data_IF_788051166065
#
_entry.id   IF_788051166065
#
_cell.length_a   1.000
_cell.length_b   1.000
_cell.length_c   1.000
_cell.angle_alpha   90.00
_cell.angle_beta   90.00
_cell.angle_gamma   90.00
#
_symmetry.space_group_name_H-M   'P 1'
#
loop_
_entity.id
_entity.type
_entity.pdbx_description
1 polymer ?
#
# COMPACT_ATOMS: atom_id res chain seq x y z
N UNK A 1 -11.22 20.66 17.49
CA UNK A 1 -12.33 21.13 16.37
C UNK A 1 -13.21 20.47 16.12
N UNK A 2 -14.49 21.09 15.60
CA UNK A 2 -15.64 20.86 15.24
C UNK A 2 -15.41 19.82 13.75
N UNK A 3 -16.18 18.65 13.71
CA UNK A 3 -16.00 17.59 12.65
C UNK A 3 -14.93 16.78 12.42
N UNK A 4 -14.93 15.20 11.41
CA UNK A 4 -14.17 14.62 12.01
C UNK A 4 -12.57 14.93 11.29
N UNK A 5 -11.36 14.91 11.03
CA UNK A 5 -10.44 14.22 10.72
C UNK A 5 -10.52 13.57 9.68
N UNK A 6 -9.99 14.00 8.63
CA UNK A 6 -10.11 12.97 7.51
C UNK A 6 -8.12 13.13 7.18
N UNK A 7 -8.00 11.81 6.96
CA UNK A 7 -6.37 11.43 6.62
C UNK A 7 -6.09 11.34 5.04
N UNK A 8 -5.75 12.58 4.85
CA UNK A 8 -4.80 12.49 3.07
C UNK A 8 -3.83 12.59 2.97
N UNK A 9 -3.09 11.77 3.74
CA UNK A 9 -1.56 11.73 3.79
C UNK A 9 -1.70 10.43 3.26
N UNK A 10 -0.29 9.61 2.62
CA UNK A 10 -0.11 8.29 1.81
C UNK A 10 0.02 7.19 3.04
N UNK A 11 -0.83 7.11 3.82
CA UNK A 11 -0.59 6.16 4.89
C UNK A 11 -0.56 6.73 6.12
N UNK A 12 -0.79 6.54 7.32
CA UNK A 12 -1.62 5.49 7.23
C UNK A 12 -2.98 6.34 6.59
N UNK A 13 -3.97 5.60 6.37
CA UNK A 13 -4.99 5.60 5.90
C UNK A 13 -6.17 5.60 6.95
N UNK A 14 -7.39 6.24 6.21
CA UNK A 14 -8.62 6.45 6.56
C UNK A 14 -9.23 4.60 7.22
N UNK A 15 -9.37 4.29 8.33
CA UNK A 15 -10.32 3.20 8.29
C UNK A 15 -11.85 2.86 8.19
N UNK A 16 -12.25 1.78 7.37
CA UNK A 16 -13.46 1.76 6.75
C UNK A 16 -14.41 1.36 8.06
N UNK A 17 -15.44 1.86 8.73
CA UNK A 17 -16.48 1.52 9.74
C UNK A 17 -16.11 -0.06 9.92
N UNK A 18 -16.30 -0.92 8.41
CA UNK A 18 -16.69 -2.26 9.09
C UNK A 18 -15.44 -2.64 9.21
N UNK A 19 -14.36 -2.63 9.20
CA UNK A 19 -13.14 -2.95 9.66
C UNK A 19 -13.07 -2.47 11.19
N UNK A 20 -13.06 -1.34 11.20
CA UNK A 20 -13.37 -0.86 12.74
C UNK A 20 -14.15 -1.88 13.48
N UNK A 21 -15.48 -2.13 13.44
CA UNK A 21 -16.77 -3.07 13.67
C UNK A 21 -15.74 -4.36 14.04
N UNK A 22 -15.30 -4.89 13.16
CA UNK A 22 -14.57 -6.26 12.96
C UNK A 22 -13.54 -6.42 13.72
N UNK A 23 -12.42 -5.14 14.33
CA UNK A 23 -11.44 -4.90 15.79
C UNK A 23 -12.16 -5.11 16.91
N UNK A 24 -13.40 -4.30 16.76
CA UNK A 24 -14.16 -4.47 18.29
C UNK A 24 -14.58 -6.07 18.55
N UNK A 25 -13.74 -7.07 18.89
CA UNK A 25 -13.81 -8.32 19.52
C UNK A 25 -13.50 -8.35 20.83
N UNK A 26 -14.32 -9.36 21.58
CA UNK A 26 -13.69 -9.62 22.71
C UNK A 26 -12.45 -10.20 22.96
N UNK A 27 -10.95 -9.81 23.70
CA UNK A 27 -10.04 -10.38 23.86
C UNK A 27 -10.24 -12.40 23.57
N UNK A 28 -9.61 -12.76 22.94
CA UNK A 28 -9.72 -14.73 22.74
C UNK A 28 -8.59 -15.02 22.94
N UNK A 29 -8.70 -16.48 23.79
CA UNK A 29 -7.14 -16.94 23.77
C UNK A 29 -6.40 -17.61 21.98
N UNK A 30 -4.89 -17.30 21.59
CA UNK A 30 -4.69 -17.73 20.21
C UNK A 30 -4.25 -18.54 20.38
N UNK A 31 -3.94 -19.57 21.61
CA UNK A 31 -4.01 -20.76 21.72
C UNK A 31 -5.10 -21.94 21.67
N UNK A 32 -6.40 -20.89 21.31
CA UNK A 32 -7.55 -22.04 21.42
C UNK A 32 -7.86 -23.07 20.79
N UNK A 33 -8.42 -24.00 20.33
CA UNK A 33 -8.45 -24.83 19.17
C UNK A 33 -9.31 -24.08 17.64
N UNK A 34 -9.90 -22.94 17.92
CA UNK A 34 -10.72 -22.19 17.24
C UNK A 34 -9.99 -21.17 16.65
N UNK A 35 -9.16 -20.82 16.84
CA UNK A 35 -7.93 -19.84 16.31
C UNK A 35 -7.82 -19.94 14.82
N UNK A 36 -7.08 -21.25 14.51
CA UNK A 36 -6.81 -21.32 12.97
C UNK A 36 -7.64 -21.52 12.43
N UNK A 37 -8.81 -20.87 12.75
CA UNK A 37 -10.18 -20.79 11.53
C UNK A 37 -9.77 -19.08 11.00
N UNK A 38 -9.25 -18.35 11.86
CA UNK A 38 -9.09 -17.07 11.47
C UNK A 38 -7.57 -17.16 10.43
N UNK A 39 -6.57 -17.53 10.90
CA UNK A 39 -5.26 -17.47 9.89
C UNK A 39 -5.93 -18.60 8.73
N UNK A 40 -6.42 -19.91 8.96
CA UNK A 40 -6.75 -20.04 7.24
C UNK A 40 -7.56 -19.19 5.90
N UNK A 41 -8.51 -18.04 6.70
CA UNK A 41 -9.01 -17.23 6.18
C UNK A 41 -8.34 -16.06 5.60
N UNK A 42 -7.22 -15.66 6.19
CA UNK A 42 -6.19 -14.92 6.47
C UNK A 42 -5.44 -15.17 5.23
N UNK A 43 -4.78 -16.18 5.12
CA UNK A 43 -3.51 -16.90 4.18
C UNK A 43 -4.30 -16.65 2.66
N UNK A 44 -4.97 -17.46 2.16
CA UNK A 44 -5.47 -17.45 1.01
C UNK A 44 -6.27 -15.93 0.51
N UNK A 45 -6.65 -15.20 1.45
CA UNK A 45 -7.68 -13.89 1.06
C UNK A 45 -5.95 -12.88 0.43
N UNK A 46 -4.58 -13.22 1.56
CA UNK A 46 -3.53 -12.46 1.39
C UNK A 46 -2.66 -13.30 -0.28
N UNK A 47 -3.26 -14.03 -0.63
CA UNK A 47 -2.76 -14.80 -1.79
C UNK A 47 -3.35 -14.37 -3.14
N UNK A 48 -4.59 -13.76 -2.71
CA UNK A 48 -5.40 -13.18 -3.87
C UNK A 48 -4.50 -11.60 -3.76
N UNK A 49 -4.76 -11.22 -2.91
CA UNK A 49 -4.00 -9.82 -2.75
C UNK A 49 -2.55 -10.04 -3.57
N UNK A 50 -1.74 -10.68 -3.34
CA UNK A 50 -0.58 -10.19 -3.80
C UNK A 50 -0.46 -11.40 -5.42
N UNK A 51 -1.83 -12.06 -5.50
CA UNK A 51 -1.59 -12.28 -6.98
C UNK A 51 -0.42 -13.73 -7.10
N UNK A 52 -0.87 -14.14 -6.17
CA UNK A 52 0.10 -15.50 -6.16
C UNK A 52 -0.79 -16.78 -5.90
N UNK A 53 -0.18 -18.04 -6.69
CA UNK A 53 -0.30 -19.30 -6.55
C UNK A 53 0.54 -20.35 -5.71
N UNK A 54 1.85 -19.80 -5.83
CA UNK A 54 3.03 -20.23 -5.14
C UNK A 54 3.65 -19.33 -3.98
N UNK A 55 3.28 -17.99 -3.78
CA UNK A 55 4.42 -17.73 -2.73
C UNK A 55 3.36 -18.19 -1.64
N UNK A 56 4.27 -17.87 -0.42
CA UNK A 56 3.63 -18.33 0.58
C UNK A 56 3.35 -16.85 1.35
N UNK A 57 2.47 -16.17 1.74
CA UNK A 57 2.26 -14.99 2.79
C UNK A 57 2.57 -15.35 4.36
N UNK A 58 3.13 -14.55 4.88
CA UNK A 58 3.34 -14.18 6.80
C UNK A 58 2.87 -12.97 6.93
N UNK A 59 2.74 -13.24 8.22
CA UNK A 59 2.16 -12.02 8.97
C UNK A 59 3.16 -12.06 10.46
N UNK A 60 3.19 -10.53 10.26
CA UNK A 60 4.00 -10.25 11.42
C UNK A 60 3.16 -9.57 12.68
N UNK A 61 2.99 -9.38 13.64
CA UNK A 61 2.73 -8.25 14.89
C UNK A 61 3.83 -6.88 14.40
N UNK A 62 4.25 -6.32 13.54
CA UNK A 62 4.79 -5.47 12.85
C UNK A 62 4.78 -4.30 11.95
N UNK A 63 5.73 -3.48 11.09
CA UNK A 63 5.25 -2.97 10.03
C UNK A 63 5.93 -3.59 8.91
N UNK A 64 5.78 -2.58 7.82
CA UNK A 64 6.33 -2.85 6.37
C UNK A 64 8.18 -2.71 6.60
N UNK A 65 8.75 -1.81 7.46
CA UNK A 65 10.01 -1.80 8.07
C UNK A 65 10.44 -3.03 8.17
N UNK A 66 9.74 -3.82 9.32
CA UNK A 66 9.99 -4.99 9.91
C UNK A 66 9.73 -5.82 8.51
N UNK A 67 9.13 -6.12 7.72
CA UNK A 67 9.03 -6.80 6.52
C UNK A 67 10.35 -6.94 5.49
N UNK A 68 11.24 -5.70 5.59
CA UNK A 68 12.55 -5.27 5.06
C UNK A 68 13.45 -6.47 5.31
N UNK A 69 13.49 -6.02 7.09
CA UNK A 69 14.66 -6.76 7.54
C UNK A 69 14.48 -8.53 7.71
N UNK A 70 12.52 -8.71 7.81
CA UNK A 70 12.32 -10.03 7.56
C UNK A 70 13.11 -10.91 6.21
N UNK A 71 12.63 -9.58 5.18
CA UNK A 71 12.78 -11.07 3.78
C UNK A 71 14.73 -10.60 3.64
N UNK A 72 15.71 -9.99 4.25
CA UNK A 72 16.97 -10.01 3.84
C UNK A 72 17.60 -10.81 4.82
N UNK A 73 17.15 -10.76 6.00
CA UNK A 73 17.48 -11.72 7.35
C UNK A 73 17.37 -13.12 7.20
N UNK A 74 16.36 -13.73 6.45
CA UNK A 74 15.78 -15.04 6.04
C UNK A 74 16.76 -15.70 4.71
N UNK A 75 17.38 -14.80 3.86
CA UNK A 75 17.47 -15.35 2.66
C UNK A 75 18.77 -14.98 2.34
N UNK A 76 19.37 -13.99 3.23
CA UNK A 76 21.46 -13.74 2.78
C UNK A 76 22.22 -13.57 4.42
N UNK A 77 23.26 -13.77 3.73
CA UNK A 77 24.36 -13.80 4.37
C UNK A 77 25.50 -12.25 4.73
N UNK A 78 25.92 -12.34 5.96
CA UNK A 78 26.79 -11.41 6.16
C UNK A 78 27.61 -10.86 4.70
N UNK A 79 27.90 -9.23 4.24
CA UNK A 79 29.14 -9.39 3.31
C UNK A 79 28.35 -9.55 1.82
N UNK A 80 26.81 -10.25 1.50
CA UNK A 80 26.12 -10.52 0.76
C UNK A 80 26.01 -9.13 -0.12
N UNK A 81 26.16 -9.01 -1.03
CA UNK A 81 25.88 -7.96 -2.15
C UNK A 81 24.35 -8.07 -2.69
N UNK A 82 23.94 -6.94 -2.62
CA UNK A 82 22.62 -6.33 -3.11
C UNK A 82 22.70 -5.51 -3.94
N UNK A 83 22.19 -5.50 -5.26
CA UNK A 83 21.47 -3.89 -5.93
C UNK A 83 20.67 -3.61 -5.37
N UNK A 84 20.80 -2.40 -5.25
CA UNK A 84 19.45 -1.10 -4.75
C UNK A 84 19.30 0.09 -5.70
N UNK A 85 18.45 0.97 -6.08
CA UNK A 85 18.34 2.18 -6.41
C UNK A 85 17.88 3.49 -5.62
N UNK A 86 18.35 4.32 -5.19
CA UNK A 86 18.23 5.46 -4.40
C UNK A 86 17.14 6.72 -5.37
N UNK A 87 16.38 6.21 -5.15
CA UNK A 87 15.01 7.63 -6.20
C UNK A 87 14.48 8.75 -5.01
N UNK A 88 14.45 7.77 -3.57
CA UNK A 88 13.38 8.31 -2.59
C UNK A 88 13.69 7.76 -1.29
N UNK A 89 12.89 8.29 -0.25
CA UNK A 89 13.27 8.07 0.93
C UNK A 89 12.98 6.45 1.74
N UNK A 90 11.88 6.20 0.88
CA UNK A 90 11.75 4.76 1.40
C UNK A 90 13.02 3.39 0.90
N UNK A 91 13.46 4.01 -0.52
CA UNK A 91 14.58 3.40 -0.99
C UNK A 91 15.59 3.57 -0.27
N UNK A 92 16.03 4.63 -0.29
CA UNK A 92 17.19 4.78 0.71
C UNK A 92 17.15 4.21 2.19
N UNK A 93 16.11 4.09 2.82
CA UNK A 93 15.98 3.75 4.03
C UNK A 93 16.09 1.94 4.20
N UNK A 94 15.87 1.65 2.98
CA UNK A 94 15.77 0.26 2.85
C UNK A 94 17.53 -0.21 2.17
N UNK A 95 18.01 0.44 1.71
CA UNK A 95 19.37 0.57 1.54
C UNK A 95 20.23 0.89 2.73
N UNK A 96 19.72 1.86 3.48
CA UNK A 96 20.11 2.15 4.84
C UNK A 96 20.30 1.24 5.96
N UNK A 97 19.19 0.49 6.14
CA UNK A 97 19.21 -1.01 6.66
C UNK A 97 19.78 -2.31 6.33
N UNK A 98 20.14 -2.65 4.86
CA UNK A 98 21.02 -3.85 4.44
C UNK A 98 22.26 -3.69 4.55
N UNK A 99 22.45 -1.87 4.73
CA UNK A 99 24.08 -1.66 5.10
C UNK A 99 24.47 -1.78 6.60
N UNK A 100 23.45 -1.54 7.50
CA UNK A 100 23.80 -1.64 8.65
C UNK A 100 23.63 -2.85 9.71
N UNK A 101 22.90 -4.13 8.45
CA UNK A 101 22.55 -5.55 9.06
C UNK A 101 24.27 -5.99 8.67
N UNK A 102 24.81 -5.51 7.71
CA UNK A 102 26.24 -6.14 7.31
C UNK A 102 26.43 -7.03 6.00
N UNK A 103 25.15 -6.26 4.80
CA UNK A 103 25.43 -6.76 3.91
C UNK A 103 26.36 -5.81 2.97
N UNK A 104 27.12 -5.63 1.35
CA UNK A 104 27.17 -4.94 0.47
C UNK A 104 26.65 -4.21 -0.40
N UNK A 105 25.96 -3.25 -0.07
CA UNK A 105 24.90 -2.96 -1.10
C UNK A 105 25.84 -1.78 -2.53
N UNK A 106 25.71 -2.16 -3.33
CA UNK A 106 25.65 -1.68 -4.65
C UNK A 106 24.74 -0.23 -5.05
N UNK A 107 24.74 0.33 -5.14
CA UNK A 107 23.88 1.68 -5.07
C UNK A 107 24.27 2.50 -6.12
N UNK A 108 22.85 2.29 -6.83
CA UNK A 108 22.27 3.38 -8.20
C UNK A 108 21.62 4.21 -7.66
N UNK A 109 22.56 5.94 -7.68
CA UNK A 109 21.82 6.89 -7.13
C UNK A 109 21.32 7.29 -8.52
N UNK A 110 19.67 7.90 -7.94
CA UNK A 110 18.94 8.19 -9.01
C UNK A 110 18.54 9.77 -8.88
N UNK A 111 17.97 10.69 -10.03
CA UNK A 111 17.11 11.46 -9.45
C UNK A 111 15.79 11.40 -9.13
N UNK A 112 15.62 12.02 -7.80
CA UNK A 112 13.93 11.95 -7.26
C UNK A 112 13.22 12.37 -7.80
N UNK A 113 11.93 11.31 -8.19
CA UNK A 113 10.82 11.86 -8.82
C UNK A 113 10.74 10.83 -10.34
N UNK A 114 12.07 9.70 -10.48
CA UNK A 114 11.91 9.03 -11.11
C UNK A 114 12.08 7.39 -10.72
N UNK A 115 11.55 6.62 -11.76
CA UNK A 115 11.57 5.17 -11.60
C UNK A 115 12.55 4.44 -11.02
N UNK A 116 12.95 3.13 -10.76
CA UNK A 116 13.69 2.07 -11.06
C UNK A 116 14.80 2.79 -12.49
N UNK A 117 16.21 2.56 -12.16
CA UNK A 117 16.77 3.04 -13.66
C UNK A 117 17.19 1.15 -14.15
N UNK A 118 16.27 1.00 -14.95
CA UNK A 118 16.32 -0.42 -15.56
C UNK A 118 17.14 -0.79 -16.38
N UNK A 119 17.46 0.41 -17.38
CA UNK A 119 19.28 0.24 -17.82
C UNK A 119 20.36 -0.33 -16.85
N UNK A 120 20.06 0.57 -16.03
CA UNK A 120 21.72 0.78 -15.54
C UNK A 120 21.89 -0.81 -14.61
N UNK A 121 20.36 -1.41 -14.15
CA UNK A 121 20.34 -2.45 -13.73
C UNK A 121 20.80 -3.50 -14.84
N UNK A 122 20.43 -3.55 -15.72
CA UNK A 122 20.53 -4.87 -16.69
C UNK A 122 22.06 -4.75 -17.14
N UNK A 123 22.64 -3.35 -17.28
CA UNK A 123 23.95 -3.25 -17.39
C UNK A 123 24.91 -3.48 -16.26
N UNK A 124 24.48 -3.38 -14.66
CA UNK A 124 25.53 -3.87 -13.63
C UNK A 124 25.05 -5.63 -13.59
N UNK A 125 23.81 -6.37 -14.08
CA UNK A 125 23.34 -7.64 -13.94
C UNK A 125 24.15 -8.52 -14.96
N UNK A 126 24.25 -7.75 -16.39
CA UNK A 126 24.84 -8.40 -17.24
C UNK A 126 26.08 -8.32 -16.82
N UNK A 127 27.24 -7.61 -16.24
CA UNK A 127 28.41 -7.49 -15.99
C UNK A 127 29.00 -8.27 -14.67
N UNK A 128 27.88 -8.23 -13.71
CA UNK A 128 28.07 -9.66 -12.96
C UNK A 128 28.15 -10.96 -12.89
N UNK A 129 29.31 -11.70 -13.82
CA UNK A 129 29.24 -12.84 -14.34
C UNK A 129 29.95 -14.03 -13.30
N UNK A 130 30.46 -13.20 -11.99
CA UNK A 130 30.21 -14.36 -10.83
C UNK A 130 28.82 -14.37 -10.24
N UNK A 131 28.14 -13.47 -10.18
CA UNK A 131 26.86 -14.29 -9.38
C UNK A 131 27.11 -13.73 -8.13
N UNK A 132 27.92 -12.12 -8.01
CA UNK A 132 27.95 -11.53 -6.60
C UNK A 132 26.85 -11.29 -6.10
N UNK A 133 25.89 -10.27 -6.87
CA UNK A 133 24.65 -10.16 -6.58
C UNK A 133 23.80 -10.99 -6.02
N UNK A 134 23.05 -10.83 -4.71
CA UNK A 134 22.34 -12.04 -4.19
C UNK A 134 20.91 -11.93 -4.22
N UNK A 135 20.64 -10.14 -4.37
CA UNK A 135 19.17 -9.82 -4.71
C UNK A 135 19.30 -8.68 -4.90
N UNK A 136 18.44 -8.47 -5.68
CA UNK A 136 17.87 -6.71 -6.27
C UNK A 136 16.34 -6.15 -5.80
N UNK A 137 16.97 -4.65 -4.99
CA UNK A 137 15.56 -4.50 -4.21
C UNK A 137 14.79 -3.13 -5.41
N UNK A 138 13.80 -3.40 -5.06
CA UNK A 138 13.10 -2.35 -6.16
C UNK A 138 11.53 -1.81 -5.41
N UNK A 139 11.60 -0.85 -5.37
CA UNK A 139 10.39 -0.01 -4.52
C UNK A 139 9.65 -0.15 -5.65
N UNK A 140 7.96 -0.56 -5.56
CA UNK A 140 7.38 -0.83 -6.31
C UNK A 140 6.66 1.02 -6.05
N UNK A 141 6.41 1.47 -5.26
CA UNK A 141 5.52 2.79 -5.09
C UNK A 141 6.70 3.21 -4.03
N UNK A 142 6.94 4.70 -4.48
CA UNK A 142 8.14 5.49 -3.83
C UNK A 142 7.03 6.87 -3.40
N UNK A 143 6.70 6.60 -2.05
CA UNK A 143 5.43 7.20 -1.59
C UNK A 143 5.88 8.57 -1.18
N UNK A 144 7.51 8.52 -0.78
CA UNK A 144 7.39 9.89 -0.63
C UNK A 144 8.05 11.30 -2.07
N UNK A 145 7.85 10.47 -3.12
CA UNK A 145 8.07 11.27 -4.96
C UNK A 145 6.78 11.13 -5.46
N UNK A 146 5.85 10.06 -4.74
CA UNK A 146 4.82 9.39 -5.97
C UNK A 146 5.34 9.21 -7.27
N UNK A 147 6.14 7.85 -7.12
CA UNK A 147 6.41 7.30 -7.99
C UNK A 147 6.48 6.06 -8.09
N UNK A 148 5.87 5.36 -8.90
CA UNK A 148 5.31 3.84 -9.53
C UNK A 148 6.47 3.46 -10.64
N UNK A 149 7.35 2.56 -9.82
CA UNK A 149 8.48 2.10 -10.80
C UNK A 149 7.63 0.44 -11.57
N UNK A 150 8.50 0.35 -12.59
CA UNK A 150 8.37 -0.89 -13.68
C UNK A 150 8.92 -1.95 -12.58
N UNK A 151 8.64 -3.05 -12.27
CA UNK A 151 8.70 -4.49 -11.57
C UNK A 151 8.75 -5.23 -12.65
N UNK A 152 8.08 -5.23 -13.72
CA UNK A 152 8.39 -6.71 -14.96
C UNK A 152 9.64 -6.20 -15.24
N UNK A 153 10.26 -4.99 -15.69
CA UNK A 153 11.28 -4.30 -16.36
C UNK A 153 12.44 -5.19 -15.42
N UNK A 154 11.93 -4.89 -14.25
CA UNK A 154 13.70 -5.47 -13.27
C UNK A 154 13.89 -6.57 -13.41
N UNK A 155 12.09 -7.38 -13.48
CA UNK A 155 12.30 -8.87 -13.33
C UNK A 155 13.40 -9.14 -15.41
N UNK A 156 12.79 -8.69 -16.24
CA UNK A 156 12.95 -8.68 -17.73
C UNK A 156 14.64 -8.49 -17.83
N UNK A 157 15.09 -8.00 -16.83
CA UNK A 157 16.56 -7.15 -16.63
C UNK A 157 17.81 -8.47 -16.23
N UNK A 158 16.72 -8.98 -15.16
CA UNK A 158 17.48 -10.04 -14.45
C UNK A 158 17.62 -11.45 -15.31
N UNK A 159 16.49 -11.82 -16.42
CA UNK A 159 15.95 -12.84 -16.75
C UNK A 159 16.85 -12.74 -18.59
N UNK A 160 17.16 -11.52 -18.61
CA UNK A 160 18.28 -11.28 -20.01
C UNK A 160 19.75 -11.56 -19.60
N UNK A 161 20.09 -11.52 -18.42
CA UNK A 161 21.18 -11.19 -17.95
C UNK A 161 21.79 -13.11 -17.14
N UNK A 162 20.77 -13.70 -17.92
CA UNK A 162 20.36 -14.94 -16.49
C UNK A 162 21.04 -14.80 -15.38
N UNK A 163 20.99 -13.96 -14.32
CA UNK A 163 21.22 -13.78 -13.10
C UNK A 163 20.42 -14.50 -12.28
N UNK A 164 20.70 -15.27 -11.18
CA UNK A 164 19.94 -15.89 -10.61
C UNK A 164 19.27 -15.33 -8.98
N UNK A 165 19.92 -14.02 -9.23
CA UNK A 165 19.80 -12.95 -7.69
C UNK A 165 18.65 -13.59 -7.41
N UNK A 166 17.96 -12.88 -5.92
CA UNK A 166 16.48 -13.23 -5.79
C UNK A 166 15.97 -11.59 -6.13
N UNK A 167 14.58 -11.25 -6.75
CA UNK A 167 13.65 -9.88 -6.66
C UNK A 167 13.21 -10.00 -5.18
N UNK A 168 13.51 -8.74 -4.85
CA UNK A 168 12.82 -8.24 -3.25
C UNK A 168 12.19 -6.76 -3.69
N UNK A 169 10.72 -7.04 -3.87
CA UNK A 169 10.02 -5.80 -3.68
C UNK A 169 9.29 -5.03 -2.64
N UNK A 170 9.52 -3.77 -2.52
CA UNK A 170 8.68 -2.71 -1.59
C UNK A 170 7.33 -2.66 -1.80
N UNK A 171 6.32 -3.51 -1.63
CA UNK A 171 4.67 -3.11 -1.97
C UNK A 171 4.09 -2.34 -1.12
N UNK A 172 4.27 -1.86 0.08
CA UNK A 172 3.91 -1.73 0.93
C UNK A 172 3.00 -0.32 1.05
N UNK A 173 3.19 0.68 -0.26
CA UNK A 173 2.10 1.77 -0.75
C UNK A 173 1.49 1.10 -2.15
N UNK A 174 1.48 0.05 -3.03
CA UNK A 174 0.85 0.11 -3.83
C UNK A 174 0.31 -1.47 -3.79
N UNK A 175 0.78 -2.05 -2.65
CA UNK A 175 0.10 -3.30 -2.66
C UNK A 175 -1.54 -3.45 -2.29
N UNK A 176 -2.64 -4.04 -2.84
CA UNK A 176 -4.53 -3.55 -2.65
C UNK A 176 -4.32 -2.33 -3.25
N UNK A 177 -3.82 -1.59 -3.83
CA UNK A 177 -4.22 -0.28 -4.91
C UNK A 177 -3.49 -0.13 -6.02
N UNK A 178 -2.19 -0.10 -6.26
CA UNK A 178 -1.69 -0.25 -7.52
C UNK A 178 -1.91 -2.06 -8.20
N UNK A 179 -1.55 -2.22 -9.19
CA UNK A 179 -1.49 -3.24 -9.88
C UNK A 179 -0.62 -4.20 -9.35
N UNK A 180 -0.54 -5.26 -9.00
CA UNK A 180 1.15 -6.18 -8.19
C UNK A 180 0.88 -7.09 -8.86
N UNK A 181 1.45 -8.39 -9.39
CA UNK A 181 1.84 -9.29 -9.93
C UNK A 181 2.78 -9.83 -9.78
N UNK A 182 2.77 -10.84 -8.11
CA UNK A 182 3.61 -11.58 -7.41
C UNK A 182 4.46 -12.80 -8.21
N UNK A 183 3.48 -13.51 -9.25
CA UNK A 183 4.13 -14.70 -9.89
C UNK A 183 4.43 -14.01 -10.96
N UNK A 184 3.58 -13.14 -12.24
CA UNK A 184 3.92 -12.81 -13.00
C UNK A 184 5.34 -12.36 -13.26
N UNK A 185 5.51 -11.29 -12.05
CA UNK A 185 6.82 -10.90 -12.27
C UNK A 185 8.01 -11.38 -11.60
N UNK A 186 7.87 -12.44 -11.35
CA UNK A 186 8.85 -13.40 -10.61
C UNK A 186 9.67 -13.03 -9.23
N UNK A 187 8.76 -12.63 -8.83
CA UNK A 187 9.08 -11.72 -7.29
C UNK A 187 9.53 -12.73 -6.09
N UNK A 188 10.59 -12.34 -5.32
CA UNK A 188 11.08 -13.46 -4.92
C UNK A 188 10.90 -13.49 -3.56
N UNK A 189 10.54 -11.63 -2.80
CA UNK A 189 10.44 -11.23 -1.63
C UNK A 189 9.50 -10.36 -1.77
N UNK A 190 8.11 -10.02 -1.44
CA UNK A 190 7.29 -9.15 -1.67
C UNK A 190 7.06 -8.71 -0.53
N UNK A 191 6.78 -6.99 0.13
CA UNK A 191 6.40 -6.48 1.69
C UNK A 191 5.37 -5.74 1.13
N UNK A 192 4.62 -5.75 2.58
CA UNK A 192 3.24 -4.45 2.62
C UNK A 192 3.22 -4.40 4.33
N UNK A 193 2.63 -3.25 4.33
CA UNK A 193 1.89 -3.07 6.07
C UNK A 193 0.19 -2.66 5.81
N UNK A 194 -0.07 -3.30 7.23
CA UNK A 194 -1.73 -3.05 7.28
C UNK A 194 -2.05 -1.42 6.81
N UNK A 195 -1.66 -0.58 6.73
CA UNK A 195 -2.02 0.93 7.41
C UNK A 195 -1.89 2.06 5.90
N UNK A 196 -2.08 0.81 4.44
CA UNK A 196 -1.73 1.17 3.82
C UNK A 196 -3.27 0.94 3.10
N UNK A 197 -3.23 -0.21 1.81
CA UNK A 197 -4.42 -0.59 0.77
C UNK A 197 -4.90 -1.39 1.51
N UNK A 198 -4.58 -2.29 2.76
CA UNK A 198 -5.55 -3.37 2.94
C UNK A 198 -6.08 -2.52 4.21
N UNK A 199 -6.29 -1.12 4.84
CA UNK A 199 -7.06 -0.47 5.15
C UNK A 199 -7.33 -0.33 6.73
N UNK A 200 -6.56 -0.84 7.34
CA UNK A 200 -6.14 -1.14 8.67
C UNK A 200 -5.05 0.20 9.71
N UNK A 201 -5.95 0.04 10.97
CA UNK A 201 -4.27 0.53 11.88
C UNK A 201 -2.82 0.10 11.56
N UNK A 202 -1.77 1.08 11.72
CA UNK A 202 -0.46 0.49 11.29
C UNK A 202 -0.42 -0.74 12.80
N UNK A 203 0.80 -1.99 12.52
CA UNK A 203 0.66 -3.03 13.44
C UNK A 203 0.66 -3.98 13.01
N UNK A 204 0.39 -4.72 11.43
CA UNK A 204 1.11 -5.66 10.98
C UNK A 204 1.84 -5.47 9.78
N UNK A 205 2.93 -6.27 9.75
CA UNK A 205 3.94 -6.50 8.53
C UNK A 205 3.48 -7.59 8.21
N UNK A 206 3.18 -7.44 6.65
CA UNK A 206 3.16 -8.63 5.91
C UNK A 206 4.33 -8.64 4.08
N UNK A 207 4.74 -10.27 4.63
CA UNK A 207 5.90 -10.76 3.90
C UNK A 207 5.11 -11.52 2.80
N UNK A 208 5.55 -11.69 1.42
CA UNK A 208 5.18 -12.65 0.34
C UNK A 208 6.36 -13.68 0.25
N UNK A 209 6.53 -14.73 0.44
CA UNK A 209 7.88 -15.15 0.00
C UNK A 209 7.40 -16.58 -1.52
N UNK A 210 8.78 -16.42 -2.47
CA UNK A 210 8.42 -17.43 -3.70
C UNK A 210 8.97 -18.75 -2.22
N UNK A 211 8.66 -20.24 -3.78
CA UNK A 211 9.52 -21.19 -3.02
C UNK A 211 11.07 -21.01 -3.57
N UNK A 212 11.50 -20.20 -4.33
CA UNK A 212 12.83 -20.18 -4.22
C UNK A 212 13.53 -19.10 -3.02
N UNK A 213 12.65 -18.27 -2.96
CA UNK A 213 13.56 -17.16 -1.33
C UNK A 213 13.77 -18.23 -0.28
N UNK A 214 12.38 -19.20 0.02
CA UNK A 214 11.44 -20.10 1.04
C UNK A 214 13.73 -20.80 1.11
N UNK A 215 14.06 -21.56 0.04
CA UNK A 215 14.76 -22.26 -0.08
C UNK A 215 16.17 -21.41 0.63
N UNK A 216 16.08 -20.78 -0.13
CA UNK A 216 17.58 -19.63 0.53
C UNK A 216 17.37 -19.71 1.37
N UNK A 217 16.77 -19.77 2.75
CA UNK A 217 16.77 -19.66 4.33
C UNK A 217 17.63 -20.80 4.81
N UNK A 218 17.50 -21.69 4.23
CA UNK A 218 18.66 -22.77 4.69
C UNK A 218 19.88 -22.31 4.48
N UNK A 219 20.55 -21.81 4.06
CA UNK A 219 21.62 -21.32 3.65
C UNK A 219 22.43 -19.72 3.94
N UNK A 220 21.22 -19.28 4.68
CA UNK A 220 21.50 -17.35 4.83
C UNK A 220 21.71 -17.52 6.45
N UNK A 221 22.95 -16.85 6.62
CA UNK A 221 23.65 -16.54 7.69
C UNK A 221 23.73 -15.66 8.39
N UNK A 222 22.27 -14.32 7.98
CA UNK A 222 22.01 -13.53 9.23
C UNK A 222 21.34 -13.42 10.22
N UNK A 223 22.04 -12.95 11.25
CA UNK A 223 20.82 -13.49 12.57
C UNK A 223 19.59 -12.96 12.29
N UNK A 224 18.62 -13.77 12.80
CA UNK A 224 17.33 -13.65 13.18
C UNK A 224 16.91 -14.54 14.23
N UNK A 225 15.70 -13.77 15.01
CA UNK A 225 14.92 -14.59 16.10
C UNK A 225 13.75 -14.55 15.61
N UNK A 226 12.98 -13.00 16.02
CA UNK A 226 11.47 -13.01 16.11
C UNK A 226 11.01 -13.20 14.75
N UNK A 227 11.69 -12.53 13.44
CA UNK A 227 11.46 -12.68 12.00
C UNK A 227 11.97 -14.16 11.76
N UNK A 228 12.20 -15.39 12.11
CA UNK A 228 12.54 -16.52 12.02
C UNK A 228 11.23 -17.11 11.01
N UNK A 229 11.33 -17.38 9.23
CA UNK A 229 10.35 -17.90 8.74
C UNK A 229 10.09 -19.45 8.89
N UNK A 230 10.90 -20.29 9.29
CA UNK A 230 11.08 -21.23 10.10
C UNK A 230 10.25 -21.47 11.06
N UNK A 231 10.44 -20.53 12.49
CA UNK A 231 9.04 -20.80 13.42
C UNK A 231 7.93 -20.00 12.33
N UNK A 232 7.64 -19.42 11.82
CA UNK A 232 6.15 -18.82 11.01
C UNK A 232 6.14 -19.88 10.61
N UNK A 233 6.67 -20.87 9.49
CA UNK A 233 6.35 -22.22 8.65
C UNK A 233 5.76 -23.13 9.87
N UNK A 234 6.57 -23.67 10.57
CA UNK A 234 6.00 -24.41 11.69
C UNK A 234 4.71 -24.26 12.08
N UNK A 235 4.66 -22.86 12.79
CA UNK A 235 3.42 -23.02 13.65
C UNK A 235 1.97 -22.55 12.73
N UNK A 236 2.58 -21.96 11.76
CA UNK A 236 1.45 -21.62 10.56
C UNK A 236 0.87 -23.23 9.67
N UNK A 237 1.90 -23.88 9.74
CA UNK A 237 1.18 -25.73 9.34
C UNK A 237 -0.04 -25.84 9.85
N UNK A 238 -0.61 -25.55 11.23
CA UNK A 238 -1.48 -26.18 12.10
C UNK A 238 -2.08 -24.76 12.07
N UNK A 239 -1.66 -23.73 11.56
CA UNK A 239 -3.15 -22.53 11.82
C UNK A 239 -2.70 -21.56 13.02
N UNK A 240 -1.45 -21.62 13.90
CA UNK A 240 -1.02 -20.89 14.95
C UNK A 240 0.06 -19.78 14.26
N UNK A 241 0.81 -19.06 15.52
CA UNK A 241 1.93 -18.36 15.22
C UNK A 241 3.06 -18.63 16.10
N UNK A 242 4.26 -18.70 16.17
CA UNK A 242 5.17 -18.97 16.97
C UNK A 242 5.16 -18.20 18.38
N UNK A 243 4.46 -17.05 18.45
CA UNK A 243 4.45 -16.20 19.74
C UNK A 243 2.84 -15.35 19.44
N UNK A 244 2.98 -14.50 19.97
CA UNK A 244 1.41 -13.88 20.46
C UNK A 244 1.28 -12.68 19.35
N UNK A 245 -0.17 -13.16 17.93
CA UNK A 245 -0.40 -12.41 17.24
C UNK A 245 -1.19 -11.12 17.43
N UNK A 246 -1.21 -10.28 16.81
CA UNK A 246 -2.11 -8.81 16.88
C UNK A 246 -3.63 -9.05 16.54
N UNK A 247 -4.36 -10.08 17.75
CA UNK A 247 -5.63 -9.87 17.66
C UNK A 247 -6.84 -9.44 16.53
N UNK A 248 -6.83 -8.14 17.18
CA UNK A 248 -7.92 -7.56 16.56
C UNK A 248 -7.37 -6.63 15.26
N UNK A 249 -6.17 -6.99 15.43
CA UNK A 249 -5.61 -6.40 13.58
C UNK A 249 -5.99 -7.62 13.03
N UNK A 250 -5.89 -8.58 13.52
CA UNK A 250 -6.70 -10.15 12.43
C UNK A 250 -7.73 -10.06 12.07
N UNK A 251 -8.59 -9.62 12.93
CA UNK A 251 -9.70 -9.64 12.55
C UNK A 251 -10.53 -8.54 11.77
N UNK A 252 -9.91 -7.33 12.00
CA UNK A 252 -9.83 -6.28 11.11
C UNK A 252 -9.51 -6.68 9.37
N UNK A 253 -7.62 -7.65 9.56
CA UNK A 253 -7.43 -7.87 8.71
C UNK A 253 -8.27 -8.93 7.24
N UNK A 254 -9.09 -10.08 8.33
CA UNK A 254 -10.31 -10.76 7.22
C UNK A 254 -11.16 -10.02 6.85
N UNK A 255 -11.98 -8.43 7.66
CA UNK A 255 -13.27 -7.91 6.99
C UNK A 255 -12.33 -6.94 5.84
N UNK A 256 -11.53 -6.42 5.83
CA UNK A 256 -10.71 -5.73 4.78
C UNK A 256 -10.09 -6.66 3.64
N UNK A 257 -9.92 -7.80 3.69
CA UNK A 257 -9.72 -8.65 2.58
C UNK A 257 -11.16 -9.01 2.16
N UNK A 258 -11.99 -9.35 3.13
CA UNK A 258 -13.58 -9.68 2.16
C UNK A 258 -14.17 -8.39 1.15
N UNK A 259 -13.92 -7.06 1.62
CA UNK A 259 -14.05 -6.10 1.10
C UNK A 259 -12.98 -5.92 -0.26
N UNK A 260 -11.83 -6.25 -0.21
CA UNK A 260 -11.08 -5.99 -1.65
C UNK A 260 -11.63 -7.29 -2.35
N UNK A 261 -12.36 -8.30 -1.58
CA UNK A 261 -12.95 -9.68 -2.57
C UNK A 261 -13.81 -8.88 -3.36
N UNK A 262 -14.89 -8.59 -2.28
CA UNK A 262 -16.49 -7.50 -2.54
C UNK A 262 -16.37 -6.72 -3.82
N UNK A 263 -15.78 -5.86 -3.72
CA UNK A 263 -14.67 -5.03 -4.75
C UNK A 263 -14.24 -5.51 -5.64
N UNK A 264 -13.39 -6.56 -6.14
CA UNK A 264 -12.51 -7.24 -6.62
C UNK A 264 -11.05 -6.39 -7.29
N UNK A 265 -10.13 -7.16 -6.94
CA UNK A 265 -8.87 -6.25 -6.86
C UNK A 265 -8.70 -5.55 -8.79
N UNK A 266 -9.49 -6.17 -9.40
CA UNK A 266 -9.03 -4.99 -10.89
C UNK A 266 -9.64 -4.16 -10.46
N UNK A 267 -11.04 -3.68 -9.90
CA UNK A 267 -11.91 -2.54 -9.75
C UNK A 267 -11.42 -1.60 -8.83
N UNK A 268 -10.60 -2.26 -7.73
CA UNK A 268 -9.78 -1.48 -7.00
C UNK A 268 -8.30 -0.45 -7.52
N UNK A 269 -8.02 -1.26 -8.40
CA UNK A 269 -7.04 -0.87 -9.19
C UNK A 269 -7.17 0.52 -9.86
N UNK A 270 -8.34 -0.01 -11.08
CA UNK A 270 -8.96 1.09 -11.61
C UNK A 270 -9.72 2.34 -11.35
N UNK A 271 -10.59 2.13 -10.21
CA UNK A 271 -10.47 3.31 -9.08
C UNK A 271 -9.80 3.98 -8.53
N UNK A 272 -8.57 4.05 -7.81
CA UNK A 272 -7.16 4.08 -7.73
C UNK A 272 -7.30 5.13 -8.66
N UNK A 273 -6.78 4.27 -10.02
CA UNK A 273 -6.06 4.98 -11.01
C UNK A 273 -7.12 6.34 -11.38
N UNK A 274 -8.32 5.77 -11.54
CA UNK A 274 -9.30 6.85 -11.70
C UNK A 274 -9.50 8.26 -11.10
N UNK A 275 -9.26 8.23 -9.34
CA UNK A 275 -9.51 8.91 -8.43
C UNK A 275 -8.04 9.81 -8.95
N UNK A 276 -6.99 9.09 -8.87
CA UNK A 276 -5.88 10.11 -9.15
C UNK A 276 -5.34 10.61 -10.07
N UNK A 277 -6.22 10.69 -11.33
CA UNK A 277 -6.15 11.00 -12.46
C UNK A 277 -6.77 12.79 -12.03
N UNK A 278 -7.72 12.54 -11.43
CA UNK A 278 -8.61 13.79 -11.13
C UNK A 278 -8.12 14.50 -10.34
N UNK A 279 -7.18 13.86 -8.87
CA UNK A 279 -6.46 14.88 -8.37
C UNK A 279 -4.75 15.31 -9.38
N UNK A 280 -4.74 14.77 -10.02
CA UNK A 280 -3.28 15.03 -10.74
C UNK A 280 -4.20 16.22 -11.61
N UNK A 281 -5.36 16.08 -12.42
CA UNK A 281 -6.20 17.31 -13.02
C UNK A 281 -5.98 18.55 -12.08
N UNK A 282 -6.60 18.44 -10.88
CA UNK A 282 -6.71 19.28 -9.89
C UNK A 282 -4.90 20.29 -9.62
N UNK A 283 -3.91 19.29 -9.45
CA UNK A 283 -2.76 19.99 -9.12
C UNK A 283 -2.52 20.35 -11.21
N UNK A 284 -2.46 20.14 -12.37
CA UNK A 284 -1.63 20.53 -13.16
C UNK A 284 -2.32 21.58 -13.89
N UNK A 285 -3.76 21.17 -14.39
CA UNK A 285 -4.84 22.23 -14.60
C UNK A 285 -5.49 23.07 -13.65
N UNK A 286 -5.80 22.83 -12.77
CA UNK A 286 -6.53 23.28 -11.49
C UNK A 286 -5.71 24.50 -10.90
N UNK A 287 -4.52 23.85 -10.86
CA UNK A 287 -3.57 25.22 -9.89
C UNK A 287 -2.57 25.35 -10.34
N UNK A 288 -2.24 25.11 -11.65
CA UNK A 288 -0.58 25.18 -12.75
C UNK A 288 0.23 24.50 -11.98
N UNK A 289 0.00 23.73 -10.80
CA UNK A 289 1.56 23.15 -10.22
C UNK A 289 2.36 21.58 -10.62
N UNK A 290 3.24 21.50 -10.72
CA UNK A 290 4.06 20.18 -11.18
C UNK A 290 4.07 19.22 -10.19
N UNK A 291 3.80 18.14 -10.56
CA UNK A 291 4.41 16.69 -9.83
C UNK A 291 5.72 16.92 -9.19
N UNK A 292 6.12 15.95 -8.72
CA UNK A 292 7.56 15.28 -8.41
C UNK A 292 8.01 14.47 -8.85
N UNK A 293 6.95 13.41 -9.32
CA UNK A 293 6.89 12.48 -10.37
C UNK A 293 7.52 13.04 -11.88
N UNK A 294 8.33 13.20 -12.89
CA UNK A 294 8.86 13.61 -13.68
C UNK A 294 8.10 13.07 -15.42
N UNK A 295 7.71 11.96 -15.23
CA UNK A 295 7.11 11.72 -16.30
C UNK A 295 6.28 10.81 -16.01
N UNK A 296 4.73 11.15 -16.65
CA UNK A 296 3.34 10.16 -16.95
C UNK A 296 3.47 8.91 -16.17
N UNK A 297 4.48 8.53 -17.28
CA UNK A 297 4.78 6.46 -16.98
C UNK A 297 5.13 5.90 -15.09
N UNK A 298 5.42 7.55 -14.52
CA UNK A 298 5.89 7.30 -13.18
C UNK A 298 4.73 7.76 -12.21
N UNK A 299 3.95 7.89 -12.71
CA UNK A 299 2.88 8.60 -11.71
C UNK A 299 1.92 7.91 -10.86
N UNK A 300 2.60 7.82 -9.56
CA UNK A 300 1.42 6.81 -8.29
C UNK A 300 0.14 7.04 -8.64
N UNK A 301 -0.71 5.84 -8.60
CA UNK A 301 -2.07 5.84 -8.33
C UNK A 301 -2.73 6.01 -6.39
N UNK A 302 -1.55 6.01 -6.13
CA UNK A 302 -1.97 6.17 -4.29
C UNK A 302 -1.24 7.17 -3.51
N UNK A 303 -0.56 8.03 -3.97
CA UNK A 303 -0.20 9.25 -3.63
C UNK A 303 0.20 10.43 -5.40
N UNK A 304 -0.55 11.66 -4.53
CA UNK A 304 0.33 12.87 -5.41
C UNK A 304 1.15 13.88 -4.76
N UNK A 305 2.12 13.99 -4.85
CA UNK A 305 3.45 14.42 -4.29
C UNK A 305 3.37 16.02 -5.11
N UNK A 306 2.86 17.06 -4.39
CA UNK A 306 2.96 18.52 -5.50
C UNK A 306 3.73 19.43 -4.89
N UNK A 307 4.83 19.58 -5.66
CA UNK A 307 5.82 20.57 -5.65
C UNK A 307 5.03 22.21 -6.06
N UNK A 308 5.79 22.71 -4.72
CA UNK A 308 5.06 23.91 -4.14
C UNK A 308 6.39 25.24 -5.21
N UNK A 309 5.97 26.50 -5.09
CA UNK A 309 6.63 27.37 -6.01
C UNK A 309 7.90 27.51 -4.63
N UNK A 310 8.94 28.12 -5.31
CA UNK A 310 10.28 28.69 -4.29
C UNK A 310 9.89 29.44 -3.81
N UNK A 311 10.56 29.16 -2.31
CA UNK A 311 10.31 30.39 -1.05
C UNK A 311 8.94 29.76 -0.55
N UNK A 312 8.17 29.34 -0.92
CA UNK A 312 6.90 28.41 -0.03
C UNK A 312 7.76 27.32 0.77
N UNK A 313 7.20 27.23 1.90
CA UNK A 313 7.61 26.05 3.00
C UNK A 313 6.47 25.41 2.98
N UNK A 314 6.64 23.97 2.40
CA UNK A 314 5.22 22.94 2.10
C UNK A 314 5.15 22.72 4.29
N UNK A 315 5.86 22.47 4.82
CA UNK A 315 5.64 22.85 5.82
C UNK A 315 4.10 23.33 6.87
N UNK A 316 4.34 25.11 6.58
CA UNK A 316 3.69 25.90 6.49
C UNK A 316 1.97 25.65 6.01
N UNK A 317 2.07 24.81 5.03
CA UNK A 317 0.70 24.43 3.93
C UNK A 317 -0.06 23.44 4.70
N UNK A 318 0.66 22.64 5.04
CA UNK A 318 0.30 21.62 6.12
C UNK A 318 0.19 21.50 6.98
N UNK A 319 0.81 22.35 8.02
CA UNK A 319 0.20 23.24 9.20
C UNK A 319 -0.99 23.71 9.05
N UNK A 320 -1.29 24.91 8.39
CA UNK A 320 -2.24 25.41 7.61
C UNK A 320 -3.64 24.59 7.37
N UNK A 321 -3.53 23.61 6.33
CA UNK A 321 -4.51 22.59 6.54
C UNK A 321 -4.95 22.01 7.48
N UNK A 322 -4.34 21.43 8.62
CA UNK A 322 -4.41 20.59 10.07
C UNK A 322 -4.77 21.73 10.46
N UNK A 323 -4.40 22.79 11.32
CA UNK A 323 -4.64 23.42 12.46
C UNK A 323 -5.98 24.38 11.95
N UNK A 324 -6.53 25.06 10.75
CA UNK A 324 -7.40 25.93 10.20
C UNK A 324 -8.19 25.07 9.73
N UNK A 325 -8.64 23.93 8.86
CA UNK A 325 -9.19 22.95 8.28
C UNK A 325 -9.93 21.65 8.29
N UNK A 326 -8.50 21.28 9.86
CA UNK A 326 -9.02 20.10 10.21
C UNK A 326 -8.58 18.84 8.85
N UNK A 327 -7.27 19.32 7.75
CA UNK A 327 -7.21 18.15 6.74
C UNK A 327 -6.04 17.92 6.87
N UNK A 328 -5.54 16.76 6.83
CA UNK A 328 -4.03 16.19 7.26
C UNK A 328 -3.58 15.65 6.34
N UNK A 329 -2.49 16.42 5.28
CA UNK A 329 -1.69 16.24 4.25
C UNK A 329 -0.45 15.99 4.81
N UNK A 330 0.10 14.58 3.90
CA UNK A 330 1.76 14.30 4.04
C UNK A 330 2.55 15.45 3.55
N UNK A 331 3.64 15.19 4.64
CA UNK A 331 4.97 16.56 4.39
C UNK A 331 6.09 15.62 3.55
N UNK A 332 6.69 16.82 2.54
CA UNK A 332 7.97 16.16 1.73
C UNK A 332 8.68 15.43 3.00
N UNK A 333 9.59 14.37 2.28
CA UNK A 333 10.34 13.88 3.21
C UNK A 333 12.15 13.76 2.81
N UNK A 334 12.99 14.38 3.56
CA UNK A 334 14.25 14.21 2.80
C UNK A 334 14.70 15.35 2.33
N UNK A 335 15.22 14.88 0.72
CA UNK A 335 15.79 15.96 0.03
C UNK A 335 14.33 16.99 -0.30
N UNK A 336 13.19 15.97 -0.54
CA UNK A 336 12.24 17.14 -0.63
C UNK A 336 11.13 17.32 0.13
N UNK A 337 11.84 17.90 1.32
CA UNK A 337 11.34 17.91 2.80
C UNK A 337 11.07 19.88 2.78
N UNK A 338 10.31 20.31 3.02
CA UNK A 338 9.80 21.72 2.85
C UNK A 338 9.21 21.92 1.25
N UNK A 339 10.03 21.34 0.01
CA UNK A 339 9.82 21.49 -1.07
C UNK A 339 8.24 21.18 -1.95
N UNK A 340 7.51 20.40 -1.30
CA UNK A 340 5.97 19.98 -1.53
C UNK A 340 5.45 19.04 -0.50
N UNK A 341 3.87 19.29 -0.70
CA UNK A 341 3.37 18.49 0.19
C UNK A 341 2.47 17.00 -0.47
N UNK A 342 1.99 16.53 0.15
CA UNK A 342 1.51 15.08 -0.26
C UNK A 342 -0.06 14.91 -0.35
N UNK A 343 -0.71 14.36 -1.40
CA UNK A 343 -2.33 13.83 -1.25
C UNK A 343 -2.49 13.06 -1.33
N UNK A 344 -2.23 11.52 -0.29
CA UNK A 344 -2.79 10.64 -0.38
C UNK A 344 -4.22 10.04 -0.97
N UNK A 345 -4.16 9.32 -1.62
CA UNK A 345 -5.65 8.70 -2.40
C UNK A 345 -6.07 7.16 -2.64
N UNK A 346 -5.07 6.82 -1.64
CA UNK A 346 -5.37 5.51 -1.34
C UNK A 346 -6.49 4.57 -0.11
N UNK A 347 -6.58 3.54 -0.19
CA UNK A 347 -7.58 2.79 0.77
C UNK A 347 -9.28 2.81 -0.01
N UNK A 348 -9.88 3.06 1.00
CA UNK A 348 -11.22 3.54 0.85
C UNK A 348 -12.11 4.52 0.66
N UNK A 349 -11.70 5.44 -0.56
CA UNK A 349 -12.24 6.53 -1.02
C UNK A 349 -12.57 6.56 -2.46
N UNK A 350 -13.68 7.58 -2.65
CA UNK A 350 -14.23 8.16 -3.55
C UNK A 350 -14.32 9.54 -4.04
N UNK A 351 -14.51 10.19 -4.60
CA UNK A 351 -14.47 11.64 -5.68
C UNK A 351 -14.58 12.85 -4.64
N UNK A 352 -15.73 12.32 -3.31
CA UNK A 352 -16.24 13.30 -2.37
C UNK A 352 -15.26 13.34 -1.37
N UNK A 353 -14.18 12.74 -0.92
CA UNK A 353 -13.32 12.38 0.17
C UNK A 353 -12.30 13.64 -0.45
N UNK A 354 -11.76 12.99 -2.35
CA UNK A 354 -10.78 13.91 -2.44
C UNK A 354 -11.65 15.16 -3.02
N UNK A 355 -12.21 15.63 -3.68
CA UNK A 355 -13.04 17.15 -3.37
C UNK A 355 -13.17 17.69 -1.90
N UNK A 356 -12.35 16.88 -0.90
CA UNK A 356 -12.50 17.61 0.93
C UNK A 356 -11.19 17.51 0.90
N UNK A 357 -10.16 16.82 0.37
CA UNK A 357 -8.69 17.15 0.62
C UNK A 357 -8.04 17.75 -0.45
N UNK A 358 -8.80 18.29 -1.69
CA UNK A 358 -8.03 19.34 -3.06
C UNK A 358 -9.03 20.79 -1.91
N UNK A 359 -9.90 20.99 -1.85
CA UNK A 359 -10.75 22.05 -1.03
C UNK A 359 -9.68 22.96 0.31
N UNK A 360 -9.74 21.35 1.13
CA UNK A 360 -8.63 21.99 2.38
C UNK A 360 -7.31 22.01 1.54
N UNK A 361 -6.76 21.42 0.59
CA UNK A 361 -4.97 22.28 0.31
C UNK A 361 -5.50 23.37 -0.58
N UNK A 362 -6.16 23.58 -1.11
CA UNK A 362 -6.15 24.60 -1.62
C UNK A 362 -6.55 26.26 -1.07
N UNK A 363 -7.38 25.82 -0.12
CA UNK A 363 -7.71 26.81 1.32
C UNK A 363 -6.26 27.10 1.51
N UNK A 364 -5.44 26.06 2.29
CA UNK A 364 -4.47 25.96 2.95
C UNK A 364 -3.45 26.86 2.48
N UNK A 365 -3.21 26.74 0.83
CA UNK A 365 -1.81 27.27 -0.26
C UNK A 365 -2.81 28.86 0.02
N UNK A 366 -3.84 28.77 -0.38
CA UNK A 366 -4.29 30.33 -0.67
C UNK A 366 -3.89 31.15 1.04
N UNK A 367 -3.97 30.75 1.60
CA UNK A 367 -3.79 31.23 3.20
C UNK A 367 -2.23 31.80 3.79
N UNK A 368 -1.27 30.71 2.82
CA UNK A 368 0.18 30.73 2.79
C UNK A 368 0.98 31.55 1.61
N UNK A 369 0.10 32.34 0.89
CA UNK A 369 0.27 33.06 -0.37
C UNK A 369 0.44 32.65 -1.90
N UNK A 370 0.25 31.28 -1.69
CA UNK A 370 0.65 30.82 -2.95
C UNK A 370 -0.77 31.26 -3.85
N UNK A 371 -0.28 31.54 -5.36
CA UNK A 371 -1.09 32.62 -6.38
C UNK A 371 -1.96 31.08 -6.75
N UNK A 372 -3.09 30.65 -6.46
CA UNK A 372 -3.93 29.78 -6.76
C UNK A 372 -5.33 30.46 -7.22
N UNK A 373 -6.69 30.24 -8.26
CA UNK A 373 -7.71 30.69 -8.36
C UNK A 373 -8.68 29.68 -7.70
N UNK A 374 -9.33 30.52 -6.77
CA UNK A 374 -10.39 30.00 -5.63
C UNK A 374 -11.11 28.74 -6.36
N UNK A 375 -11.03 27.34 -5.98
CA UNK A 375 -12.26 26.38 -6.75
C UNK A 375 -11.76 25.87 -8.49
N UNK A 376 -10.67 26.22 -8.54
CA UNK A 376 -9.70 25.84 -9.74
C UNK A 376 -9.66 23.98 -9.49
N UNK A 377 -8.79 23.95 -8.11
CA UNK A 377 -8.61 22.53 -8.12
C UNK A 377 -9.88 21.63 -8.49
N UNK A 378 -10.86 22.26 -7.47
CA UNK A 378 -11.73 20.99 -7.53
C UNK A 378 -12.79 21.06 -8.89
N UNK A 379 -12.49 22.10 -9.39
CA UNK A 379 -13.66 22.79 -10.47
C UNK A 379 -12.62 21.26 -11.93
N UNK A 380 -11.54 21.47 -12.19
CA UNK A 380 -10.47 20.72 -12.52
C UNK A 380 -10.71 18.70 -12.41
N UNK A 381 -10.54 18.68 -11.46
CA UNK A 381 -10.97 17.09 -10.72
C UNK A 381 -12.37 16.81 -11.02
N UNK A 382 -13.76 17.60 -10.81
CA UNK A 382 -14.32 17.36 -11.07
C UNK A 382 -14.80 17.26 -12.51
N UNK A 383 -14.29 18.31 -13.19
CA UNK A 383 -14.37 17.91 -15.19
C UNK A 383 -13.99 16.37 -15.34
N UNK A 384 -13.00 16.21 -14.89
CA UNK A 384 -12.56 15.15 -15.27
C UNK A 384 -13.16 14.30 -14.78
N UNK A 385 -13.48 13.69 -13.49
CA UNK A 385 -14.42 12.41 -12.82
C UNK A 385 -15.67 12.66 -13.83
N UNK A 386 -16.37 13.89 -14.35
CA UNK A 386 -17.66 13.75 -14.90
C UNK A 386 -17.60 12.93 -16.25
N UNK A 387 -16.20 13.45 -17.12
CA UNK A 387 -16.10 13.10 -18.07
C UNK A 387 -15.56 11.58 -18.72
N UNK A 388 -15.34 10.99 -17.32
CA UNK A 388 -14.93 9.68 -17.59
C UNK A 388 -15.26 8.64 -16.71
N UNK A 389 -15.82 8.04 -17.17
CA UNK A 389 -16.48 6.27 -16.33
C UNK A 389 -15.98 6.03 -15.19
N UNK A 390 -16.52 6.42 -14.02
CA UNK A 390 -16.14 5.35 -13.19
C UNK A 390 -16.19 4.19 -13.35
N UNK A 391 -15.10 3.38 -12.64
CA UNK A 391 -15.26 2.38 -13.20
C UNK A 391 -16.38 1.25 -12.28
N UNK A 392 -16.45 0.29 -13.35
CA UNK A 392 -17.76 -0.63 -12.85
C UNK A 392 -18.16 -1.17 -11.09
N UNK A 393 -16.89 -1.15 -10.40
CA UNK A 393 -17.01 -1.56 -9.44
C UNK A 393 -17.21 -0.67 -8.44
N UNK A 394 -16.99 0.86 -8.35
CA UNK A 394 -17.81 2.02 -7.60
C UNK A 394 -19.60 1.44 -7.53
N UNK A 395 -19.54 0.68 -6.09
CA UNK A 395 -21.13 -0.01 -5.90
C UNK A 395 -22.09 1.26 -6.02
N UNK A 396 -23.00 1.49 -7.14
CA UNK A 396 -23.98 2.04 -6.94
C UNK A 396 -25.38 1.29 -6.12
N UNK A 397 -24.90 1.57 -4.84
CA UNK A 397 -25.86 0.90 -3.75
C UNK A 397 -26.95 0.94 -4.57
N UNK A 398 -27.44 -0.58 -5.37
CA UNK A 398 -28.96 -0.92 -5.63
C UNK A 398 -29.64 -0.66 -4.69
N UNK A 399 -30.51 0.46 -3.48
CA UNK A 399 -31.06 0.75 -2.99
C UNK A 399 -33.02 -0.30 -2.85
N UNK A 400 -33.00 -0.58 -4.33
CA UNK A 400 -33.91 -1.27 -5.22
C UNK A 400 -34.52 -2.54 -4.67
N UNK A 401 -33.40 -3.36 -4.46
CA UNK A 401 -33.58 -4.69 -4.01
C UNK A 401 -33.96 -5.17 -2.88
N UNK A 402 -34.56 -4.69 -1.88
CA UNK A 402 -34.98 -4.87 -0.49
C UNK A 402 -36.37 -4.75 -0.47
N UNK A 403 -37.29 -3.97 -1.19
CA UNK A 403 -38.65 -3.85 -1.49
C UNK A 403 -39.45 -5.03 -1.85
N UNK A 404 -39.19 -6.03 -2.51
CA UNK A 404 -40.33 -7.18 -3.26
C UNK A 404 -40.01 -8.65 -2.34
N UNK A 405 -39.23 -8.61 -1.51
CA UNK A 405 -39.99 -9.80 -0.54
C UNK A 405 -40.60 -9.99 1.01
N UNK A 406 -41.41 -9.00 1.30
CA UNK A 406 -42.02 -8.36 2.23
C UNK A 406 -43.83 -8.52 2.20
N UNK A 407 -43.84 -9.01 1.54
CA UNK A 407 -46.01 -9.24 1.25
C UNK A 407 -46.18 -10.36 1.15
N UNK A 408 -45.79 -11.65 1.83
CA UNK A 408 -46.88 -12.55 2.32
C UNK A 408 -47.99 -12.35 3.22
N UNK A 409 -49.03 -12.63 3.13
CA UNK A 409 -50.09 -12.27 3.60
C UNK A 409 -50.20 -13.17 4.94
N UNK A 410 -50.11 -13.16 5.77
CA UNK A 410 -50.52 -13.65 7.04
C UNK A 410 -51.94 -12.87 7.47
N UNK A 411 -52.67 -14.30 6.60
CA UNK A 411 -54.17 -14.47 7.31
C UNK A 411 -54.31 -14.77 8.50
N UNK A 412 -54.39 -13.99 9.51
CA UNK A 412 -55.05 -14.31 11.16
C UNK A 412 -56.07 -14.85 10.90
N UNK A 413 -56.10 -16.39 11.06
CA UNK A 413 -57.65 -16.59 12.01
C UNK A 413 -57.46 -16.75 13.24
N UNK A 414 -58.89 -16.11 14.02
CA UNK A 414 -59.09 -15.54 15.37
C UNK A 414 -59.61 -16.87 15.82
N UNK A 415 -59.30 -17.11 17.64
CA UNK A 415 -59.79 -18.20 18.07
C UNK A 415 -60.90 -18.62 18.30
N UNK A 416 -61.35 -19.72 18.23
CA UNK A 416 -62.46 -20.20 18.05
C UNK A 416 -63.02 -20.48 19.58
N UNK A 417 -64.72 -19.35 19.53
CA UNK A 417 -65.38 -19.82 20.90
C UNK A 417 -65.79 -20.77 20.89
N UNK A 418 -65.29 -21.66 22.23
CA UNK A 418 -66.10 -22.46 22.76
C UNK A 418 -67.35 -22.39 23.84
N UNK A 419 -68.19 -22.91 23.04
CA UNK A 419 -69.36 -22.69 24.62
C UNK A 419 -69.73 -24.23 25.10
N UNK A 420 -69.79 -23.86 26.39
CA UNK A 420 -70.44 -25.62 26.95
C UNK A 420 -69.68 -25.39 28.40
#
# INVERSE_FOLDING_TARGET
>A
MAGRNFLFVPGPTNIPDRVMRAMMVSMEDHRSPAFPALTREIMPGLKKVFRTEHGTPFVFPSSGTGCWEAAVTNTLSPGDRVLAARFGQFSHLWIDMCTRIGLDVQIVDCEWGTGVPLQQYADILKADTEHRIKAVLACHNETATGVTSDISGVREALDEAKHPALLFVDGVSSLGSIDFRFDDWGVDMAVSGSQKGLMLPAGLGILCASPKALEMRHSAQLKRAYFDLNDMINANATGYFPYTPALSLMYGLVESLHMIEEEGLDNIVARHHYLAEGVRAAVTKGWGLKLCAKEAKWYSDTVSAVMLPEGINGADVIARAFNRYNVSLGAGLSKVAGKLFRIGHLGDMNEVHLMAAISGAEMAMLDCGIKVTPGSGTAAAGEYWRHHSAPSGLIVRDTHKHSKETHGTHSLSGPAVVKG
#
